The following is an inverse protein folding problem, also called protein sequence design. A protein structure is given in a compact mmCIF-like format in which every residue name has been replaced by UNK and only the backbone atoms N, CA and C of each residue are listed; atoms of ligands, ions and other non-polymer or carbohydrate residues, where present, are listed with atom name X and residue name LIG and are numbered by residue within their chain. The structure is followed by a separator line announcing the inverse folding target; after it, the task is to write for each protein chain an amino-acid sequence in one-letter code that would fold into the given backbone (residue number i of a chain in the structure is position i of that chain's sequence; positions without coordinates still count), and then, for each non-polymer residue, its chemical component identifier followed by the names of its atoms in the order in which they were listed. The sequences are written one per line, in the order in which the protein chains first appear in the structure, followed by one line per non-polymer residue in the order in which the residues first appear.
data_IF_528119952208
#
_entry.id   IF_528119952208
#
_cell.length_a   1.000
_cell.length_b   1.000
_cell.length_c   1.000
_cell.angle_alpha   90.00
_cell.angle_beta   90.00
_cell.angle_gamma   90.00
#
_symmetry.space_group_name_H-M   'P 1'
#
loop_
_entity.id
_entity.type
_entity.pdbx_description
1 polymer ?
#
# COMPACT_ATOMS: atom_id res chain seq x y z
N UNK A 1 -4.45 -8.22 18.46
CA UNK A 1 -4.63 -7.33 18.28
C UNK A 1 -3.83 -6.04 18.40
N UNK A 2 -3.20 -6.06 18.98
CA UNK A 2 -2.08 -4.61 18.73
C UNK A 2 -2.08 -4.53 17.29
N UNK A 3 -1.38 -5.38 16.17
CA UNK A 3 -1.44 -5.43 15.13
C UNK A 3 -3.12 -4.23 14.56
N UNK A 4 -3.92 -4.88 14.66
CA UNK A 4 -5.36 -4.41 14.26
C UNK A 4 -5.42 -3.16 14.34
N UNK A 5 -5.14 -2.70 15.98
CA UNK A 5 -4.97 -1.48 16.10
C UNK A 5 -4.35 -0.28 15.45
N UNK A 6 -3.19 -1.04 15.33
CA UNK A 6 -1.96 -0.14 14.19
C UNK A 6 -2.13 -0.25 12.72
N UNK A 7 -2.51 -0.92 12.47
CA UNK A 7 -3.55 -1.15 11.46
C UNK A 7 -4.43 -0.60 10.80
N UNK A 8 -5.45 -0.16 11.88
CA UNK A 8 -6.39 0.50 11.62
C UNK A 8 -6.10 1.67 11.76
N UNK A 9 -5.39 2.48 12.81
CA UNK A 9 -4.96 3.50 12.67
C UNK A 9 -3.93 4.53 11.18
N UNK A 10 -3.26 3.50 11.18
CA UNK A 10 -2.05 3.64 9.77
C UNK A 10 -3.48 3.55 8.89
N UNK A 11 -4.19 2.88 8.09
CA UNK A 11 -5.32 2.99 7.33
C UNK A 11 -6.16 4.43 7.66
N UNK A 12 -6.78 4.84 8.72
CA UNK A 12 -7.67 5.91 8.73
C UNK A 12 -6.82 6.89 8.44
N UNK A 13 -5.92 7.35 9.27
CA UNK A 13 -5.14 8.61 8.88
C UNK A 13 -4.64 8.35 7.33
N UNK A 14 -4.22 7.76 6.62
CA UNK A 14 -3.51 7.66 5.12
C UNK A 14 -4.76 7.70 4.41
N UNK A 15 -6.01 7.26 5.20
CA UNK A 15 -7.59 7.69 4.49
C UNK A 15 -7.86 9.45 4.51
N UNK A 16 -7.73 10.07 5.67
CA UNK A 16 -7.99 11.05 5.81
C UNK A 16 -6.75 12.25 5.17
N UNK A 17 -5.44 11.50 4.75
CA UNK A 17 -4.30 12.56 3.96
C UNK A 17 -4.65 12.48 2.72
N UNK A 18 -4.82 11.30 2.06
CA UNK A 18 -5.77 11.71 0.59
C UNK A 18 -7.06 12.15 0.53
N UNK A 19 -7.87 12.15 1.17
CA UNK A 19 -9.52 12.85 1.36
C UNK A 19 -8.79 14.55 0.94
N UNK A 20 -8.16 14.66 2.04
CA UNK A 20 -7.33 16.56 2.01
C UNK A 20 -6.60 16.44 0.71
N UNK A 21 -5.59 15.58 0.58
CA UNK A 21 -4.86 16.04 -0.26
C UNK A 21 -5.49 16.27 -2.05
N UNK A 22 -6.92 15.13 -1.93
CA UNK A 22 -7.40 15.29 -3.24
C UNK A 22 -8.57 16.19 -2.58
N UNK A 23 -8.98 16.58 -1.95
CA UNK A 23 -9.94 17.01 -1.52
C UNK A 23 -11.62 16.84 -1.73
N UNK A 24 -11.66 15.46 -1.44
CA UNK A 24 -12.22 14.53 -2.24
C UNK A 24 -12.45 13.56 -1.09
N UNK A 25 -13.95 13.46 -0.62
CA UNK A 25 -14.05 11.96 0.92
C UNK A 25 -14.16 10.65 0.36
N UNK A 26 -14.21 10.55 -1.22
CA UNK A 26 -13.94 9.44 -1.62
C UNK A 26 -12.71 8.74 -1.63
N UNK A 27 -11.67 9.38 -1.64
CA UNK A 27 -9.95 9.58 -1.79
C UNK A 27 -9.46 8.45 -1.15
N UNK A 28 -9.04 7.35 -1.53
CA UNK A 28 -8.62 6.40 -0.28
C UNK A 28 -7.44 5.69 -1.06
N UNK A 29 -6.42 4.79 -0.45
CA UNK A 29 -5.29 4.44 -1.06
C UNK A 29 -5.63 3.14 -1.59
N UNK A 30 -6.65 2.71 -1.90
CA UNK A 30 -7.53 1.68 -2.49
C UNK A 30 -7.61 2.22 -4.39
N UNK A 31 -8.10 3.55 -4.39
CA UNK A 31 -8.59 4.61 -5.73
C UNK A 31 -7.26 4.65 -6.61
N UNK A 32 -6.15 4.77 -5.36
CA UNK A 32 -4.34 5.25 -5.85
C UNK A 32 -4.15 3.78 -6.45
N UNK A 33 -4.98 2.74 -6.48
CA UNK A 33 -4.08 1.41 -6.66
C UNK A 33 -2.57 0.91 -5.86
N UNK A 34 -2.97 1.44 -4.33
CA UNK A 34 -1.25 1.09 -3.70
C UNK A 34 -1.70 -0.54 -3.44
N UNK A 35 -2.44 -0.50 -3.14
CA UNK A 35 -2.96 -1.99 -3.04
C UNK A 35 -3.27 -2.99 -3.47
N UNK A 36 -3.36 -2.46 -5.17
CA UNK A 36 -2.98 -3.40 -6.49
C UNK A 36 -1.54 -3.55 -6.76
N UNK A 37 -1.14 -2.59 -6.35
CA UNK A 37 0.47 -2.65 -6.55
C UNK A 37 1.29 -3.72 -5.67
N UNK A 38 0.52 -3.76 -4.42
CA UNK A 38 1.08 -4.99 -3.19
C UNK A 38 0.46 -6.11 -4.08
N UNK A 39 -0.39 -6.41 -4.10
CA UNK A 39 -1.56 -7.29 -4.96
C UNK A 39 -0.20 -7.87 -5.87
N UNK A 40 0.04 -7.09 -7.14
CA UNK A 40 1.07 -7.72 -8.05
C UNK A 40 2.23 -8.04 -7.55
N UNK A 41 3.11 -7.31 -6.85
CA UNK A 41 4.56 -7.40 -6.00
C UNK A 41 4.19 -8.91 -5.35
N UNK A 42 3.22 -9.43 -4.92
CA UNK A 42 2.88 -10.74 -4.19
C UNK A 42 2.39 -11.43 -5.11
N UNK A 43 1.84 -11.13 -6.27
CA UNK A 43 1.41 -12.30 -7.45
C UNK A 43 2.97 -12.82 -8.08
N UNK A 44 3.69 -11.95 -8.51
CA UNK A 44 5.15 -11.81 -8.73
C UNK A 44 5.91 -12.83 -8.26
N UNK A 45 6.25 -12.68 -6.94
CA UNK A 45 6.46 -14.02 -5.89
C UNK A 45 6.28 -15.53 -5.93
N UNK A 46 4.49 -15.01 -5.81
CA UNK A 46 3.37 -16.24 -5.60
C UNK A 46 3.77 -17.18 -7.22
N UNK A 47 3.34 -16.84 -8.07
CA UNK A 47 2.86 -17.31 -9.01
C UNK A 47 3.79 -17.53 -10.20
N UNK A 48 4.67 -16.64 -10.54
CA UNK A 48 5.18 -16.97 -11.28
C UNK A 48 7.39 -16.99 -10.47
N UNK A 49 7.70 -17.06 -9.39
CA UNK A 49 8.53 -17.51 -8.42
C UNK A 49 8.44 -18.82 -8.04
N UNK A 50 6.89 -19.28 -7.06
CA UNK A 50 6.29 -20.01 -6.35
C UNK A 50 6.24 -21.20 -7.52
N UNK A 51 5.93 -21.15 -8.79
CA UNK A 51 6.10 -22.15 -9.76
C UNK A 51 7.43 -23.03 -9.70
N UNK A 52 8.23 -21.96 -9.59
CA UNK A 52 9.43 -22.61 -10.10
C UNK A 52 10.49 -23.18 -8.76
N UNK A 53 10.42 -22.72 -7.28
CA UNK A 53 10.67 -23.07 -6.74
C UNK A 53 9.81 -24.06 -5.35
N UNK A 54 8.79 -24.82 -6.10
CA UNK A 54 8.25 -25.21 -5.25
C UNK A 54 7.63 -24.86 -3.85
N UNK A 55 6.12 -25.31 -3.58
CA UNK A 55 5.01 -24.62 -2.85
C UNK A 55 5.62 -24.80 -1.30
N UNK A 56 6.49 -25.57 -0.84
CA UNK A 56 7.60 -25.90 0.31
C UNK A 56 8.30 -24.76 1.09
N UNK A 57 8.97 -23.91 -0.51
CA UNK A 57 10.15 -22.94 -0.12
C UNK A 57 9.30 -21.61 0.21
N UNK A 58 7.64 -21.42 0.06
CA UNK A 58 6.90 -20.21 0.43
C UNK A 58 6.61 -20.46 2.13
N UNK A 59 6.58 -21.37 3.15
CA UNK A 59 6.77 -22.07 3.86
C UNK A 59 8.17 -21.46 5.18
N UNK A 60 8.94 -21.35 4.54
CA UNK A 60 10.70 -21.05 5.05
C UNK A 60 10.22 -19.37 5.24
N UNK A 61 11.03 -19.16 6.04
CA UNK A 61 11.63 -17.65 6.58
C UNK A 61 11.85 -16.87 4.84
N UNK A 62 12.29 -17.62 4.67
CA UNK A 62 13.02 -16.95 2.67
C UNK A 62 11.78 -16.78 2.12
N UNK A 63 10.82 -17.52 1.76
CA UNK A 63 9.13 -17.45 0.83
C UNK A 63 8.86 -16.03 1.79
N UNK A 64 8.10 -16.45 2.80
CA UNK A 64 7.76 -15.20 3.45
C UNK A 64 8.91 -13.82 3.94
N UNK A 65 9.79 -13.58 3.73
CA UNK A 65 9.90 -11.87 3.95
C UNK A 65 10.15 -11.83 2.26
N UNK A 66 10.14 -12.55 1.42
CA UNK A 66 10.35 -12.70 -0.26
C UNK A 66 8.95 -12.37 -0.63
N UNK A 67 7.68 -12.57 0.24
CA UNK A 67 6.51 -12.17 -0.19
C UNK A 67 5.90 -10.43 0.26
N UNK A 68 6.42 -10.34 1.62
CA UNK A 68 6.43 -8.80 2.06
C UNK A 68 7.23 -7.85 1.52
N UNK A 69 8.55 -8.75 1.30
CA UNK A 69 8.99 -7.21 -0.22
C UNK A 69 8.44 -7.01 -1.41
N UNK A 70 8.07 -8.23 -2.10
CA UNK A 70 6.97 -8.16 -2.97
C UNK A 70 5.61 -7.16 -2.85
N UNK A 71 5.62 -7.37 -1.72
CA UNK A 71 4.03 -6.36 -1.70
C UNK A 71 4.42 -4.97 -1.56
N UNK A 72 5.86 -4.72 -0.47
CA UNK A 72 6.36 -3.98 -0.34
C UNK A 72 6.50 -2.63 -1.51
N UNK A 73 7.40 -3.85 -2.32
CA UNK A 73 8.31 -2.98 -3.62
C UNK A 73 7.04 -2.72 -5.01
N UNK A 74 6.13 -3.96 -5.16
CA UNK A 74 4.87 -3.58 -5.40
C UNK A 74 4.26 -2.13 -5.48
N UNK A 75 3.82 -1.80 -3.81
CA UNK A 75 3.30 -1.21 -3.68
C UNK A 75 4.02 0.31 -3.44
N UNK A 76 5.29 0.50 -4.03
CA UNK A 76 6.34 1.86 -3.67
C UNK A 76 6.35 1.79 -5.23
N UNK A 77 6.33 1.00 -6.16
CA UNK A 77 6.36 1.03 -7.38
C UNK A 77 4.95 1.59 -8.25
N UNK A 78 4.03 1.26 -7.49
CA UNK A 78 2.90 2.11 -7.72
C UNK A 78 2.70 3.43 -7.25
N UNK A 79 2.75 3.87 -5.72
CA UNK A 79 3.13 4.94 -5.56
C UNK A 79 4.31 6.21 -6.22
N UNK A 80 5.22 5.50 -6.70
CA UNK A 80 6.41 5.68 -7.67
C UNK A 80 5.88 6.74 -9.18
N UNK A 81 5.03 5.79 -9.43
CA UNK A 81 4.64 6.28 -10.62
C UNK A 81 3.50 7.37 -10.97
N UNK A 82 2.80 7.09 -9.51
CA UNK A 82 1.95 8.55 -8.91
C UNK A 82 2.26 9.60 -8.72
N UNK A 83 4.04 9.42 -7.93
CA UNK A 83 4.46 10.48 -7.68
C UNK A 83 5.37 11.35 -9.28
N UNK A 84 5.16 10.81 -9.81
CA UNK A 84 5.69 10.41 -11.37
C UNK A 84 4.77 11.39 -12.12
N UNK A 85 3.55 10.96 -12.11
CA UNK A 85 2.12 11.36 -12.58
C UNK A 85 1.87 13.22 -11.97
N UNK A 86 2.25 13.01 -10.33
CA UNK A 86 1.98 14.42 -10.11
C UNK A 86 2.74 15.54 -10.38
N UNK A 87 4.18 15.14 -10.76
CA UNK A 87 4.96 16.01 -11.75
C UNK A 87 3.96 16.76 -12.86
N UNK A 88 3.69 15.87 -13.34
CA UNK A 88 2.97 16.35 -15.01
C UNK A 88 1.51 16.97 -14.59
N UNK A 89 1.40 15.92 -14.05
CA UNK A 89 -0.69 16.53 -13.87
C UNK A 89 -0.58 17.66 -12.87
N UNK A 90 -1.53 18.69 -13.04
CA UNK A 90 -1.66 19.68 -12.51
C UNK A 90 -3.14 19.66 -11.52
N UNK A 91 -3.68 18.50 -11.90
CA UNK A 91 -5.35 18.38 -10.95
C UNK A 91 -5.55 17.66 -11.12
N UNK A 92 -6.09 17.72 -9.46
CA UNK A 92 -6.23 16.07 -8.46
C UNK A 92 -6.88 15.60 -9.30
N UNK A 93 -8.44 15.77 -10.00
CA UNK A 93 -8.96 14.57 -10.04
C UNK A 93 -8.42 14.01 -11.05
N UNK A 94 -7.49 14.29 -12.46
CA UNK A 94 -6.86 14.09 -12.87
C UNK A 94 -5.75 13.13 -12.28
N UNK A 95 -5.25 13.18 -11.35
CA UNK A 95 -3.83 12.21 -11.14
C UNK A 95 -5.12 11.23 -10.36
N UNK A 96 -6.17 11.52 -9.60
CA UNK A 96 -6.99 10.05 -9.04
C UNK A 96 -7.08 9.32 -10.12
N UNK A 97 -7.98 9.96 -11.16
CA UNK A 97 -8.27 8.82 -13.09
C UNK A 97 -7.03 7.92 -13.30
N UNK A 98 -5.53 8.60 -13.26
CA UNK A 98 -4.27 7.95 -13.46
C UNK A 98 -4.14 7.00 -12.45
N UNK A 99 -4.30 7.29 -11.34
CA UNK A 99 -4.48 6.51 -9.83
C UNK A 99 -5.39 4.74 -10.52
N UNK A 100 -6.41 5.43 -10.94
CA UNK A 100 -7.53 4.35 -11.15
C UNK A 100 -6.84 3.50 -12.31
N UNK A 101 -6.91 3.99 -13.07
CA UNK A 101 -5.95 3.67 -14.48
C UNK A 101 -4.49 2.57 -14.52
N UNK A 102 -3.76 2.81 -13.49
CA UNK A 102 -2.72 2.49 -13.12
C UNK A 102 -3.31 0.84 -12.22
N UNK A 103 -4.30 1.35 -11.58
CA UNK A 103 -4.87 -0.09 -10.43
C UNK A 103 -5.58 -1.19 -11.73
N UNK A 104 -6.25 -0.74 -12.56
CA UNK A 104 -6.62 -1.63 -13.38
C UNK A 104 -5.91 -2.28 -14.38
N UNK A 105 -4.42 -1.63 -14.86
CA UNK A 105 -3.45 -2.24 -15.50
C UNK A 105 -2.71 -3.10 -14.72
N UNK A 106 -2.83 -2.95 -13.34
CA UNK A 106 -2.09 -3.99 -12.50
C UNK A 106 -2.81 -4.87 -12.42
N UNK A 107 -4.30 -4.65 -12.17
CA UNK A 107 -5.08 -6.26 -11.84
C UNK A 107 -5.42 -6.74 -13.10
N UNK A 108 -5.49 -6.61 -14.73
CA UNK A 108 -5.02 -6.59 -15.50
C UNK A 108 -4.04 -7.78 -15.31
N UNK A 109 -2.71 -7.27 -15.58
CA UNK A 109 -1.55 -8.25 -14.85
C UNK A 109 -1.91 -9.45 -14.44
N UNK A 110 -1.85 -8.72 -12.78
CA UNK A 110 -2.31 -10.55 -11.93
C UNK A 110 -3.17 -10.98 -12.80
N UNK A 111 -4.41 -10.77 -12.86
CA UNK A 111 -5.08 -11.77 -14.30
C UNK A 111 -4.26 -12.94 -15.31
N UNK A 112 -3.84 -11.78 -15.87
CA UNK A 112 -2.94 -12.51 -16.98
C UNK A 112 -1.95 -13.63 -16.42
N UNK A 113 -0.81 -13.25 -14.73
CA UNK A 113 -0.40 -14.17 -14.03
C UNK A 113 -1.17 -15.46 -13.38
N UNK A 114 -2.30 -14.99 -12.97
CA UNK A 114 -3.40 -16.15 -12.31
C UNK A 114 -3.70 -17.20 -13.61
N UNK A 115 -3.45 -16.56 -14.79
CA UNK A 115 -4.01 -17.67 -16.33
C UNK A 115 -2.81 -18.70 -16.24
N UNK A 116 -1.78 -18.33 -16.22
CA UNK A 116 -0.48 -19.19 -16.65
C UNK A 116 -0.09 -19.69 -15.29
N UNK A 117 -0.50 -19.63 -13.82
CA UNK A 117 0.18 -20.06 -12.51
C UNK A 117 -0.58 -21.45 -12.30
N UNK A 118 0.29 -22.36 -11.60
CA UNK A 118 -0.16 -23.70 -10.84
C UNK A 118 -1.43 -23.28 -10.54
N UNK A 119 -2.16 -24.10 -10.31
CA UNK A 119 -3.32 -24.01 -9.02
C UNK A 119 -3.22 -23.76 -7.72
N UNK A 120 -2.04 -24.55 -7.36
CA UNK A 120 -1.52 -24.23 -6.17
C UNK A 120 -1.16 -22.68 -5.49
N UNK A 121 -0.09 -22.01 -6.70
CA UNK A 121 0.02 -20.80 -6.98
C UNK A 121 -0.93 -19.95 -6.19
N UNK A 122 -2.16 -20.21 -7.40
CA UNK A 122 -3.55 -19.39 -7.25
C UNK A 122 -4.32 -19.55 -6.45
N UNK A 123 -4.40 -20.81 -5.79
CA UNK A 123 -4.89 -21.11 -4.18
C UNK A 123 -3.94 -20.10 -3.30
N UNK A 124 -2.90 -20.47 -3.24
CA UNK A 124 -2.03 -19.43 -2.20
C UNK A 124 -2.22 -17.84 -2.23
N UNK A 125 -2.06 -17.71 -3.46
CA UNK A 125 -2.23 -16.39 -3.80
C UNK A 125 -4.14 -15.73 -3.19
N UNK A 126 -4.74 -16.44 -3.53
CA UNK A 126 -6.39 -16.03 -3.06
C UNK A 126 -6.18 -16.22 -1.22
N UNK A 127 -5.89 -17.10 -0.66
CA UNK A 127 -5.72 -17.41 0.46
C UNK A 127 -5.21 -16.01 1.46
N UNK A 128 -4.01 -15.83 0.68
CA UNK A 128 -2.87 -14.55 0.86
C UNK A 128 -3.79 -13.06 0.62
N UNK A 129 -4.55 -13.13 -0.50
CA UNK A 129 -5.55 -11.81 -0.57
C UNK A 129 -6.99 -11.85 0.46
N UNK A 130 -6.99 -13.16 1.06
CA UNK A 130 -8.14 -12.91 2.05
C UNK A 130 -7.27 -12.00 3.46
N UNK A 131 -6.37 -10.95 3.56
CA UNK A 131 -5.76 -10.76 4.76
C UNK A 131 -6.27 -11.68 5.92
N UNK A 132 -5.11 -11.96 6.73
CA UNK A 132 -5.32 -12.36 8.37
C UNK A 132 -3.82 -11.65 9.02
N UNK A 133 -4.46 -11.20 10.34
CA UNK A 133 -3.87 -10.53 11.54
C UNK A 133 -3.20 -12.15 12.49
N UNK A 134 -3.56 -13.23 11.97
CA UNK A 134 -2.90 -14.41 13.26
C UNK A 134 -1.59 -14.84 12.13
N UNK A 135 -1.33 -14.29 11.12
CA UNK A 135 0.40 -14.80 10.75
C UNK A 135 0.96 -13.52 11.77
N UNK A 136 0.80 -12.42 12.40
CA UNK A 136 1.70 -11.66 12.42
C UNK A 136 2.31 -12.26 13.66
N UNK A 137 3.37 -12.36 13.72
CA UNK A 137 4.65 -13.12 14.94
C UNK A 137 4.74 -12.19 16.09
N UNK A 138 4.79 -11.86 17.26
CA UNK A 138 5.61 -11.34 18.02
C UNK A 138 6.91 -10.79 18.05
N UNK A 139 7.39 -11.04 17.05
CA UNK A 139 8.73 -10.52 16.49
C UNK A 139 8.95 -9.06 14.97
N UNK A 140 8.18 -9.64 14.58
CA UNK A 140 7.36 -8.76 13.69
C UNK A 140 6.51 -7.38 13.85
N UNK A 141 6.20 -7.79 15.31
CA UNK A 141 4.98 -6.67 15.64
C UNK A 141 5.86 -5.38 15.92
N UNK A 142 7.37 -5.27 16.29
CA UNK A 142 7.72 -3.85 16.69
C UNK A 142 8.36 -3.53 15.61
N UNK A 143 9.04 -4.14 14.25
CA UNK A 143 9.30 -3.42 13.11
C UNK A 143 7.87 -2.60 12.56
N UNK A 144 7.06 -3.51 12.60
CA UNK A 144 5.76 -2.80 12.18
C UNK A 144 5.21 -1.65 12.48
N UNK A 145 5.06 -2.01 13.77
CA UNK A 145 4.64 -0.56 15.12
C UNK A 145 6.21 0.72 14.87
N UNK A 146 7.25 0.17 14.03
CA UNK A 146 7.89 1.57 14.10
C UNK A 146 7.69 2.19 12.83
N UNK A 147 7.49 1.53 11.55
CA UNK A 147 7.26 2.08 10.35
C UNK A 147 5.66 2.31 10.74
N UNK A 148 4.97 2.16 11.08
CA UNK A 148 3.53 2.72 11.56
C UNK A 148 3.56 3.94 12.15
N UNK A 149 4.41 4.29 13.71
CA UNK A 149 4.38 5.31 14.26
C UNK A 149 5.51 6.03 13.30
N UNK A 150 6.28 6.20 12.67
CA UNK A 150 7.09 6.81 11.93
C UNK A 150 6.11 7.83 10.97
N UNK A 151 5.08 7.01 10.21
CA UNK A 151 4.10 7.57 9.23
C UNK A 151 3.44 8.23 9.92
N UNK A 152 3.05 7.92 11.05
CA UNK A 152 1.92 8.33 11.92
C UNK A 152 2.68 10.19 12.86
N UNK A 153 3.94 10.07 13.03
CA UNK A 153 4.55 10.88 13.45
C UNK A 153 4.39 12.17 12.36
N UNK A 154 5.17 11.51 10.77
CA UNK A 154 5.12 12.87 10.25
C UNK A 154 3.53 12.76 9.27
N UNK A 155 2.54 12.23 9.47
CA UNK A 155 1.34 12.86 9.25
C UNK A 155 0.97 14.39 10.55
N UNK A 156 1.13 13.61 11.36
CA UNK A 156 1.57 15.10 12.52
C UNK A 156 1.79 16.31 12.30
N UNK A 157 3.06 16.26 12.03
CA UNK A 157 3.94 17.27 11.22
C UNK A 157 3.46 18.33 10.25
N UNK A 158 2.88 17.27 9.66
CA UNK A 158 1.94 17.69 8.55
C UNK A 158 0.71 17.85 8.79
N UNK A 159 0.19 18.42 10.06
CA UNK A 159 -1.15 18.76 10.19
C UNK A 159 -1.44 20.63 10.16
N UNK A 160 -0.68 21.43 10.08
CA UNK A 160 -0.65 22.48 9.59
C UNK A 160 -0.89 22.89 8.26
N UNK A 161 -0.20 22.35 7.42
CA UNK A 161 -0.01 22.14 5.63
C UNK A 161 -1.22 21.49 5.30
N UNK A 162 -1.59 20.45 5.74
CA UNK A 162 -3.32 20.01 5.94
C UNK A 162 -4.12 20.66 5.88
N UNK A 163 -4.58 21.81 7.09
CA UNK A 163 -5.55 22.78 7.35
C UNK A 163 -5.43 23.46 6.56
N UNK A 164 -4.25 23.91 6.22
CA UNK A 164 -4.23 24.91 5.42
C UNK A 164 -5.07 24.58 3.54
N UNK A 165 -4.60 23.12 3.28
CA UNK A 165 -5.20 22.43 2.07
C UNK A 165 -7.00 22.84 2.13
N UNK A 166 -7.09 22.38 3.57
CA UNK A 166 -8.90 22.07 3.26
C UNK A 166 -9.76 23.63 3.13
N UNK A 167 -8.82 24.74 3.26
CA UNK A 167 -9.35 25.83 3.17
C UNK A 167 -9.05 26.32 1.63
N UNK A 168 -8.55 25.03 0.65
CA UNK A 168 -8.37 25.51 -0.94
C UNK A 168 -7.03 26.19 -1.14
N UNK A 169 -6.47 25.11 -2.35
CA UNK A 169 -5.35 25.68 -2.92
C UNK A 169 -4.97 26.88 -3.19
N UNK A 170 -5.15 27.92 -3.49
CA UNK A 170 -5.22 29.56 -3.37
C UNK A 170 -5.11 30.15 -1.96
N UNK A 171 -5.87 29.38 -1.01
CA UNK A 171 -6.00 30.23 0.06
C UNK A 171 -4.15 29.68 0.74
N UNK A 172 -3.95 28.33 0.35
CA UNK A 172 -2.76 27.43 1.36
C UNK A 172 -1.50 28.20 0.36
N UNK A 173 -1.34 28.34 -0.62
CA UNK A 173 -0.62 29.43 -1.54
C UNK A 173 -0.27 30.55 -1.16
N UNK A 174 -1.47 31.24 -0.22
CA UNK A 174 -1.33 32.97 0.43
C UNK A 174 -0.61 32.81 1.55
N UNK A 175 -0.86 31.48 2.26
CA UNK A 175 -0.49 31.32 3.64
C UNK A 175 1.32 30.71 3.47
N UNK A 176 1.73 30.98 2.49
CA UNK A 176 3.08 30.17 2.06
C UNK A 176 3.43 28.76 1.92
N UNK A 177 2.18 28.18 1.74
CA UNK A 177 2.17 26.67 1.97
C UNK A 177 2.44 25.97 0.14
N UNK A 178 3.94 25.05 0.56
CA UNK A 178 4.52 24.58 -0.64
C UNK A 178 2.89 23.39 -1.11
N UNK A 179 1.95 23.66 -2.02
CA UNK A 179 0.68 23.13 -2.33
C UNK A 179 1.69 21.90 -3.06
N UNK A 180 2.85 21.54 -3.64
CA UNK A 180 3.41 20.23 -4.72
C UNK A 180 4.01 19.50 -3.66
N UNK A 181 4.59 20.37 -2.95
CA UNK A 181 5.72 19.22 -1.91
C UNK A 181 4.50 18.81 -0.95
N UNK A 182 3.49 19.84 -0.58
CA UNK A 182 2.94 19.15 0.68
C UNK A 182 2.21 17.84 -0.08
N UNK A 183 1.79 18.07 -1.08
CA UNK A 183 0.98 16.87 -1.73
C UNK A 183 1.56 15.73 -1.95
N UNK A 184 3.15 16.07 -2.56
CA UNK A 184 4.10 14.76 -2.87
C UNK A 184 4.44 14.27 -1.10
N UNK A 185 4.64 14.94 0.03
CA UNK A 185 4.89 14.53 1.07
C UNK A 185 3.14 13.33 1.48
N UNK A 186 2.20 13.90 1.38
CA UNK A 186 0.84 13.01 1.85
C UNK A 186 0.74 12.08 1.27
N UNK A 187 1.11 11.92 -0.16
CA UNK A 187 1.25 10.57 -1.08
C UNK A 187 2.03 9.88 -0.37
N UNK A 188 3.34 10.20 -0.40
CA UNK A 188 4.51 9.17 0.53
C UNK A 188 4.07 9.02 1.84
N UNK A 189 3.57 9.58 3.04
CA UNK A 189 2.94 9.22 3.93
C UNK A 189 2.34 8.16 3.88
N UNK A 190 0.79 8.24 2.79
CA UNK A 190 -0.22 7.58 2.53
C UNK A 190 0.39 6.33 1.98
N UNK A 191 1.10 6.38 1.13
CA UNK A 191 2.40 5.22 0.82
C UNK A 191 3.09 4.17 1.22
N UNK A 192 3.39 4.77 2.41
CA UNK A 192 4.58 4.55 3.75
C UNK A 192 3.27 3.60 4.49
N UNK A 193 2.48 4.53 5.32
CA UNK A 193 1.16 3.81 5.96
C UNK A 193 0.88 2.42 5.16
N UNK A 194 0.01 2.26 4.04
CA UNK A 194 -0.67 1.93 3.29
C UNK A 194 0.40 0.42 3.23
N UNK A 195 1.41 0.51 2.26
CA UNK A 195 2.36 -0.19 2.13
C UNK A 195 2.69 -1.04 2.95
N UNK A 196 3.37 -0.65 4.22
CA UNK A 196 3.26 -1.23 6.27
C UNK A 196 2.30 -2.14 6.31
N UNK A 197 1.29 -1.62 6.02
CA UNK A 197 -0.29 -2.37 6.54
C UNK A 197 -0.48 -3.57 5.87
N UNK A 198 -0.45 -2.87 4.33
CA UNK A 198 -0.71 -4.12 3.76
C UNK A 198 0.13 -5.50 3.69
N UNK A 199 1.15 -5.20 3.51
CA UNK A 199 2.81 -6.34 3.24
C UNK A 199 2.50 -7.38 4.87
N UNK A 200 1.60 -6.56 5.65
CA UNK A 200 1.51 -7.69 7.10
C UNK A 200 0.44 -8.22 7.16
N UNK A 201 -0.79 -7.43 7.06
CA UNK A 201 -2.47 -8.26 7.11
C UNK A 201 -2.46 -9.27 6.12
N UNK A 202 -1.42 -9.08 4.98
CA UNK A 202 -2.15 -10.21 3.71
C UNK A 202 -1.34 -11.24 3.54
N UNK A 203 -0.38 -11.65 5.30
CA UNK A 203 0.37 -12.44 5.56
C UNK A 203 -0.66 -13.74 5.98
N UNK A 204 -0.91 -14.78 4.93
CA UNK A 204 -1.23 -16.12 5.92
C UNK A 204 -0.10 -16.72 5.95
N UNK A 205 0.00 -17.44 7.73
CA UNK A 205 1.27 -18.42 7.58
C UNK A 205 0.13 -19.44 7.52
N UNK A 206 0.70 -20.60 6.68
CA UNK A 206 -0.16 -22.00 7.07
C UNK A 206 0.50 -22.88 8.05
N UNK A 207 -1.44 -22.67 8.49
CA UNK A 207 -1.18 -23.79 9.76
C UNK A 207 -0.56 -24.87 9.65
N UNK A 208 0.78 -24.44 11.15
CA UNK A 208 1.16 -25.76 11.19
C UNK A 208 0.10 -27.21 11.75
N UNK A 209 -0.56 -27.87 11.13
CA UNK A 209 -0.95 -28.87 11.89
C UNK A 209 0.10 -29.86 12.22
N UNK A 210 0.26 -29.81 13.52
CA UNK A 210 1.39 -30.57 14.32
C UNK A 210 -0.13 -32.52 14.49
#
# INVERSE_FOLDING_TARGET
MAAALLSGAALAVAGLLLQTAFNNPLAGPSILGIDTGASLGVALVMLFWGGTLGVSEATTLTGFTAVIAGAFLGSVTVLGTILFFSTIVKNNIMLLIVGIMVGYITSSVISLLNYFATAEGVHSYTIWGMGNFSGVTGEQLPYFALFVSVGLIIAILLIKPLNALLLGDRYAANLGVNIKLTRNLLLIVTGLLTASTLSLIHISEPTRRS
#
